data_IF_453196935486
#
_entry.id   IF_453196935486
#
_cell.length_a   1.000
_cell.length_b   1.000
_cell.length_c   1.000
_cell.angle_alpha   90.00
_cell.angle_beta   90.00
_cell.angle_gamma   90.00
#
_symmetry.space_group_name_H-M   'P 1'
#
loop_
_entity.id
_entity.type
_entity.pdbx_description
1 polymer ?
#
# COMPACT_ATOMS: atom_id res chain seq x y z
N UNK A 1 18.22 1.51 0.34
CA UNK A 1 17.32 0.64 0.76
C UNK A 1 17.17 -0.01 2.14
N UNK A 2 16.37 0.57 2.76
CA UNK A 2 16.53 0.40 4.23
C UNK A 2 14.91 -0.40 4.47
N UNK A 3 15.20 -2.17 5.11
CA UNK A 3 14.22 -2.60 5.86
C UNK A 3 13.48 -2.03 6.95
N UNK A 4 12.28 -1.40 7.16
CA UNK A 4 11.53 -1.13 8.26
C UNK A 4 10.47 -2.39 8.47
N UNK A 5 9.99 -2.33 9.75
CA UNK A 5 8.71 -3.17 10.52
C UNK A 5 7.43 -2.29 10.54
N UNK A 6 7.51 -1.16 10.36
CA UNK A 6 6.35 -0.12 10.11
C UNK A 6 6.32 1.03 9.67
N UNK A 7 5.40 1.66 8.87
CA UNK A 7 5.15 3.09 8.53
C UNK A 7 4.52 3.33 9.91
N UNK A 8 4.96 4.93 10.37
CA UNK A 8 4.29 5.47 11.19
C UNK A 8 3.05 6.56 10.49
N UNK A 9 1.81 6.67 10.93
CA UNK A 9 1.33 7.39 10.89
C UNK A 9 1.58 8.75 10.22
N UNK A 10 2.37 9.71 10.93
CA UNK A 10 2.94 11.01 10.51
C UNK A 10 4.28 11.04 9.52
N UNK A 11 4.20 9.84 8.83
CA UNK A 11 5.39 9.93 7.91
C UNK A 11 4.94 10.63 6.96
N UNK A 12 5.70 11.43 6.40
CA UNK A 12 5.56 13.11 5.71
C UNK A 12 6.50 12.77 4.25
N UNK A 13 7.16 11.62 4.60
CA UNK A 13 8.56 11.93 3.08
C UNK A 13 9.18 10.39 2.96
N UNK A 14 9.64 10.43 1.86
CA UNK A 14 10.47 8.84 1.64
C UNK A 14 9.49 8.06 0.54
N UNK A 15 9.93 7.27 -0.12
CA UNK A 15 9.00 6.60 -0.84
C UNK A 15 9.78 4.91 -0.58
N UNK A 16 8.12 4.08 -0.17
CA UNK A 16 8.19 3.00 0.10
C UNK A 16 7.41 2.02 -0.55
N UNK A 17 8.24 0.93 -0.82
CA UNK A 17 7.93 -0.40 -1.22
C UNK A 17 7.04 -1.38 0.19
N UNK A 18 6.02 -1.54 -0.22
CA UNK A 18 4.90 -2.54 0.87
C UNK A 18 4.32 -4.09 0.45
N UNK A 19 5.08 -4.71 0.42
CA UNK A 19 4.46 -5.97 0.48
C UNK A 19 3.41 -6.86 1.20
N UNK A 20 2.41 -7.39 0.80
CA UNK A 20 1.30 -8.45 1.10
C UNK A 20 0.97 -8.84 0.86
N UNK A 21 0.42 -10.13 1.31
CA UNK A 21 0.40 -11.68 1.07
C UNK A 21 -0.72 -11.52 -0.56
N UNK A 22 -0.85 -10.88 -0.87
CA UNK A 22 -1.62 -10.88 -2.21
C UNK A 22 -1.33 -9.42 -3.53
N UNK A 23 -0.16 -8.42 -2.70
CA UNK A 23 0.28 -7.12 -3.93
C UNK A 23 1.48 -6.72 -3.11
N UNK A 24 1.25 -5.68 -4.14
CA UNK A 24 2.91 -5.10 -3.53
C UNK A 24 2.18 -3.78 -3.92
N UNK A 25 2.80 -2.63 -3.09
CA UNK A 25 2.05 -1.22 -3.12
C UNK A 25 3.35 -0.51 -2.77
N UNK A 26 3.13 0.51 -4.27
CA UNK A 26 4.02 1.74 -3.89
C UNK A 26 3.64 3.31 -3.04
N UNK A 27 4.51 3.42 -1.84
CA UNK A 27 3.75 4.79 -1.16
C UNK A 27 4.65 5.58 -1.80
N UNK A 28 4.77 6.84 -2.39
CA UNK A 28 5.31 7.81 -2.48
C UNK A 28 4.73 9.15 -1.52
N UNK A 29 5.61 9.51 -0.16
CA UNK A 29 4.90 10.16 0.25
C UNK A 29 5.49 11.74 0.41
N UNK A 30 5.86 11.97 -0.86
CA UNK A 30 6.53 13.13 -1.51
C UNK A 30 5.59 13.94 -2.56
N UNK A 31 5.21 12.40 -3.68
CA UNK A 31 4.31 13.16 -4.21
C UNK A 31 2.92 12.99 -3.90
N UNK A 32 2.79 12.13 -2.67
CA UNK A 32 1.51 11.50 -1.78
C UNK A 32 0.67 10.66 -2.98
N UNK A 33 0.94 9.70 -3.06
CA UNK A 33 0.67 8.94 -4.30
C UNK A 33 0.92 7.86 -4.11
N UNK A 34 -0.24 6.60 -4.27
CA UNK A 34 -0.19 5.19 -3.85
C UNK A 34 -0.59 4.16 -5.21
N UNK A 35 0.42 3.60 -5.77
CA UNK A 35 -0.16 2.66 -6.41
C UNK A 35 -0.38 0.64 -6.40
N UNK A 36 -1.02 0.11 -6.55
CA UNK A 36 -1.11 -0.77 -6.19
C UNK A 36 -0.53 -1.97 -7.61
N UNK A 37 0.26 -3.11 -7.29
CA UNK A 37 0.80 -4.21 -8.55
C UNK A 37 0.03 -5.33 -7.70
N UNK A 38 -0.97 -5.98 -8.43
CA UNK A 38 -1.61 -7.18 -7.37
C UNK A 38 -0.54 -8.10 -7.96
N UNK A 39 -0.66 -9.40 -7.71
CA UNK A 39 0.08 -10.68 -7.50
C UNK A 39 1.53 -10.23 -8.02
N UNK A 40 2.39 -9.47 -7.50
CA UNK A 40 3.59 -8.72 -7.42
C UNK A 40 3.95 -9.33 -6.22
N UNK A 41 5.40 -9.92 -6.38
CA UNK A 41 5.61 -9.95 -4.76
C UNK A 41 5.21 -10.49 -3.37
N UNK A 42 4.12 -11.16 -3.71
CA UNK A 42 2.91 -11.68 -2.45
C UNK A 42 3.63 -13.37 -2.35
N UNK A 43 3.43 -13.74 -1.10
CA UNK A 43 3.12 -14.93 -1.00
C UNK A 43 2.54 -15.99 -2.06
N UNK A 44 2.96 -17.31 -2.43
CA UNK A 44 2.19 -17.90 -3.16
C UNK A 44 1.52 -18.53 -2.53
N UNK A 45 1.28 -18.58 -1.66
CA UNK A 45 -0.15 -19.14 -0.92
C UNK A 45 -1.41 -18.87 -1.05
N UNK A 46 -2.02 -20.36 -1.72
CA UNK A 46 -3.17 -20.41 -2.41
C UNK A 46 -4.47 -20.23 -1.58
N UNK A 47 -3.99 -19.99 0.34
CA UNK A 47 -5.19 -19.78 0.98
C UNK A 47 -5.99 -18.61 0.55
N UNK A 48 -4.93 -17.37 -0.45
CA UNK A 48 -5.36 -16.23 -0.56
C UNK A 48 -5.54 -15.69 -1.90
N UNK A 49 -6.80 -15.96 -2.97
CA UNK A 49 -6.90 -15.51 -4.16
C UNK A 49 -6.58 -13.92 -4.04
N UNK A 50 -5.91 -13.54 -5.48
CA UNK A 50 -5.71 -11.95 -5.61
C UNK A 50 -6.75 -11.73 -6.47
N UNK A 51 -7.06 -10.86 -5.94
CA UNK A 51 -8.37 -9.85 -6.62
C UNK A 51 -7.84 -8.75 -7.33
N UNK A 52 -8.58 -8.49 -8.63
CA UNK A 52 -7.75 -7.60 -9.39
C UNK A 52 -8.62 -6.02 -8.84
N UNK A 53 -8.61 -5.37 -8.62
CA UNK A 53 -9.23 -3.84 -8.37
C UNK A 53 -8.96 -2.72 -9.92
N UNK A 54 -9.65 -2.11 -10.05
CA UNK A 54 -9.83 -0.87 -10.67
C UNK A 54 -8.14 -0.04 -10.57
N UNK A 55 -7.84 -0.16 -11.34
CA UNK A 55 -6.93 0.74 -11.63
C UNK A 55 -5.57 0.30 -10.85
N UNK A 56 -5.49 -0.89 -10.87
CA UNK A 56 -4.25 -1.93 -10.68
C UNK A 56 -3.14 -1.04 -11.58
N UNK A 57 -2.20 -1.40 -11.29
CA UNK A 57 -0.81 -0.09 -11.89
C UNK A 57 -0.88 0.81 -12.47
N UNK A 58 -1.97 2.21 -11.60
CA UNK A 58 -2.00 3.46 -11.40
C UNK A 58 -2.12 4.02 -10.35
N UNK A 59 -1.41 5.30 -10.43
CA UNK A 59 -0.93 6.18 -9.47
C UNK A 59 -2.48 6.42 -8.84
N UNK A 60 -3.22 6.48 -7.61
CA UNK A 60 -4.12 7.12 -6.88
C UNK A 60 -3.47 7.77 -5.83
N UNK A 61 -4.42 9.31 -5.84
CA UNK A 61 -4.18 9.99 -4.49
C UNK A 61 -3.79 9.66 -2.83
N UNK A 62 -3.17 9.44 -2.57
CA UNK A 62 -2.43 9.14 -0.42
C UNK A 62 -2.87 10.44 0.01
N UNK A 63 -3.90 10.24 1.09
CA UNK A 63 -4.32 10.83 2.05
C UNK A 63 -3.34 11.05 3.57
N UNK A 64 -3.07 9.36 3.52
CA UNK A 64 -2.46 8.90 4.49
C UNK A 64 -2.46 8.01 5.50
N UNK A 65 -1.29 7.40 6.17
CA UNK A 65 -1.26 5.75 6.93
C UNK A 65 -2.23 5.75 7.76
N UNK A 66 -2.88 5.03 8.28
CA UNK A 66 -3.44 4.81 9.83
C UNK A 66 -2.74 3.63 10.18
N UNK A 67 -1.99 2.56 9.59
CA UNK A 67 -1.92 1.51 9.99
C UNK A 67 -0.89 0.51 8.88
N UNK A 68 0.33 0.58 9.25
CA UNK A 68 1.31 -0.05 8.50
C UNK A 68 2.27 -0.85 8.75
N UNK A 69 2.02 -2.18 9.34
CA UNK A 69 3.06 -3.00 10.13
C UNK A 69 3.22 -3.86 9.58
N UNK A 70 4.77 -4.74 9.12
CA UNK A 70 5.10 -6.37 9.30
C UNK A 70 4.12 -7.19 10.07
N UNK A 71 2.82 -8.29 9.52
CA UNK A 71 2.27 -8.90 9.84
C UNK A 71 0.99 -8.72 10.41
N UNK A 72 0.49 -7.36 9.45
CA UNK A 72 -0.91 -7.03 10.18
C UNK A 72 -1.56 -6.44 8.55
N UNK A 73 -3.02 -6.19 9.01
CA UNK A 73 -3.52 -5.52 7.81
C UNK A 73 -3.04 -4.20 7.36
N UNK A 74 -2.62 -3.36 6.87
CA UNK A 74 -2.74 -1.90 6.50
C UNK A 74 -3.48 -1.19 5.76
N UNK A 75 -3.82 -0.14 6.41
CA UNK A 75 -4.89 0.94 6.44
C UNK A 75 -4.75 2.17 5.53
N UNK A 76 -4.50 2.67 4.59
CA UNK A 76 -4.35 3.44 3.56
C UNK A 76 -5.71 4.14 2.86
N UNK A 77 -5.31 5.71 3.95
CA UNK A 77 -6.63 7.13 3.71
C UNK A 77 -6.10 7.11 2.24
N UNK A 78 -7.33 7.09 1.24
CA UNK A 78 -6.87 7.33 -0.18
C UNK A 78 -8.33 8.23 -0.68
N UNK A 79 -8.03 8.66 -1.85
CA UNK A 79 -9.10 9.42 -2.49
C UNK A 79 -9.65 7.97 -3.57
N UNK A 80 -11.23 8.17 -3.60
CA UNK A 80 -11.38 7.38 -4.63
C UNK A 80 -11.17 7.11 -6.14
N UNK A 81 -10.68 6.71 -6.92
CA UNK A 81 -10.34 6.08 -8.21
C UNK A 81 -11.26 7.26 -9.11
N UNK A 82 -12.35 7.09 -8.89
CA UNK A 82 -13.88 7.41 -9.91
C UNK A 82 -14.11 8.99 -9.72
N UNK A 83 -14.19 9.03 -7.95
CA UNK A 83 -14.59 10.34 -7.30
C UNK A 83 -13.40 11.32 -6.93
N UNK A 84 -12.64 11.86 -7.07
CA UNK A 84 -12.02 12.81 -6.23
C UNK A 84 -12.64 13.82 -5.02
N UNK A 85 -13.85 13.44 -4.97
CA UNK A 85 -14.36 14.26 -3.42
C UNK A 85 -14.64 12.77 -2.51
N UNK A 86 -14.82 11.68 -2.77
CA UNK A 86 -15.23 10.30 -2.27
C UNK A 86 -13.53 10.17 -1.74
N UNK A 87 -13.73 10.10 -0.09
CA UNK A 87 -12.03 9.44 0.74
C UNK A 87 -12.61 7.81 1.42
N UNK A 88 -11.90 7.32 1.23
CA UNK A 88 -12.02 6.01 1.89
C UNK A 88 -11.23 5.21 2.26
N UNK A 89 -11.01 4.25 3.45
CA UNK A 89 -10.01 3.41 3.29
C UNK A 89 -9.46 2.16 2.49
N UNK A 90 -8.55 2.26 2.05
CA UNK A 90 -7.92 0.73 1.69
C UNK A 90 -7.41 0.07 2.23
N UNK A 91 -8.00 -1.06 2.84
CA UNK A 91 -7.37 -2.27 3.64
C UNK A 91 -6.83 -3.76 2.69
N UNK A 92 -5.97 -3.72 3.26
CA UNK A 92 -4.27 -4.52 2.18
C UNK A 92 -4.72 -5.62 2.93
N UNK A 93 -4.45 -7.47 2.45
CA UNK A 93 -4.06 -8.28 3.24
C UNK A 93 -2.90 -8.08 4.43
N UNK A 94 -2.50 -8.39 5.48
CA UNK A 94 -0.86 -8.44 6.10
C UNK A 94 0.15 -8.50 5.15
N UNK A 95 0.98 -7.39 5.94
CA UNK A 95 2.21 -7.15 5.76
C UNK A 95 3.14 -7.93 5.68
N UNK A 96 3.74 -8.42 4.22
CA UNK A 96 4.88 -9.05 4.65
C UNK A 96 6.37 -8.42 4.65
N UNK A 97 6.42 -7.29 3.86
CA UNK A 97 7.82 -6.51 4.28
C UNK A 97 7.62 -4.90 4.26
N UNK A 98 8.45 -4.63 4.48
CA UNK A 98 8.40 -3.11 4.19
C UNK A 98 9.79 -2.81 3.98
N UNK A 99 9.75 -1.96 2.57
CA UNK A 99 11.42 -1.30 2.60
C UNK A 99 11.37 0.25 1.55
N UNK A 100 12.12 0.62 2.53
CA UNK A 100 12.12 2.19 1.92
C UNK A 100 13.33 2.47 0.92
N UNK A 101 13.10 2.90 -0.13
CA UNK A 101 14.00 2.91 -1.33
C UNK A 101 14.30 4.44 -2.31
N UNK A 102 14.30 5.00 -1.56
CA UNK A 102 14.42 6.62 -2.04
C UNK A 102 16.06 6.91 -1.21
#
# INVERSE_FOLDING_TARGET
MARVQEIRPNTESGVYTVITRTSTYLLDFNDMTLLRAPGVGGTDSEEWAVSRLRRDSEDIPLLGVKSCRVGESAQFWVRAADDPDVRTWRITTPVVSIERID
#
